data_IF_703349445588
#
_entry.id   IF_703349445588
#
_cell.length_a   1.000
_cell.length_b   1.000
_cell.length_c   1.000
_cell.angle_alpha   90.00
_cell.angle_beta   90.00
_cell.angle_gamma   90.00
#
_symmetry.space_group_name_H-M   'P 1'
#
loop_
_entity.id
_entity.type
_entity.pdbx_description
1 polymer ?
#
# COMPACT_ATOMS: atom_id res chain seq x y z
N UNK A 1 -14.16 -17.76 -3.83
CA UNK A 1 -13.45 -17.44 -2.71
C UNK A 1 -12.20 -17.86 -3.04
N UNK A 2 -11.50 -17.10 -2.62
CA UNK A 2 -10.18 -16.84 -2.94
C UNK A 2 -8.97 -18.06 -2.87
N UNK A 3 -7.67 -17.81 -3.72
CA UNK A 3 -6.67 -18.51 -3.77
C UNK A 3 -5.96 -18.40 -2.80
N UNK A 4 -5.24 -19.67 -2.50
CA UNK A 4 -4.05 -19.42 -1.02
C UNK A 4 -2.79 -19.83 -1.60
N UNK A 5 -1.81 -18.84 -1.44
CA UNK A 5 -0.24 -18.70 -1.75
C UNK A 5 0.05 -19.35 -0.07
N UNK A 6 0.92 -20.50 -0.31
CA UNK A 6 1.55 -20.71 1.28
C UNK A 6 3.13 -19.74 0.63
N UNK A 7 3.29 -18.69 2.06
CA UNK A 7 4.30 -18.50 1.44
C UNK A 7 5.68 -19.33 2.77
N UNK A 8 7.14 -18.94 2.57
CA UNK A 8 8.14 -19.77 2.87
C UNK A 8 8.13 -19.90 4.32
N UNK A 9 7.72 -18.93 4.98
CA UNK A 9 7.76 -19.30 6.49
C UNK A 9 6.38 -19.60 6.65
N UNK A 10 5.11 -20.07 6.44
CA UNK A 10 4.46 -21.06 6.76
C UNK A 10 2.88 -20.03 6.17
N UNK A 11 3.26 -18.94 6.12
CA UNK A 11 1.82 -18.30 6.24
C UNK A 11 0.92 -18.63 5.13
N UNK A 12 -0.24 -18.38 4.87
CA UNK A 12 -1.55 -18.41 4.33
C UNK A 12 -1.90 -17.04 3.56
N UNK A 13 -1.66 -16.74 2.47
CA UNK A 13 -1.31 -15.19 2.18
C UNK A 13 -2.87 -15.46 0.88
N UNK A 14 -4.13 -15.13 1.22
CA UNK A 14 -5.20 -14.82 0.48
C UNK A 14 -5.55 -14.20 -0.62
N UNK A 15 -5.39 -14.52 -1.98
CA UNK A 15 -5.19 -13.67 -3.30
C UNK A 15 -6.52 -13.93 -4.26
N UNK A 16 -6.47 -12.87 -5.12
CA UNK A 16 -7.71 -12.79 -6.33
C UNK A 16 -6.32 -12.57 -7.48
N UNK A 17 -6.21 -13.34 -8.70
CA UNK A 17 -5.55 -12.86 -9.45
C UNK A 17 -5.78 -12.54 -11.06
N UNK A 18 -5.84 -12.32 -11.68
CA UNK A 18 -6.91 -11.94 -13.18
C UNK A 18 -5.56 -11.93 -14.17
N UNK A 19 -5.50 -13.31 -15.17
CA UNK A 19 -4.07 -12.98 -15.85
C UNK A 19 -4.86 -11.92 -17.34
N UNK A 20 -3.71 -11.03 -17.93
CA UNK A 20 -3.29 -10.54 -19.03
C UNK A 20 -4.41 -11.29 -20.61
N UNK A 21 -5.27 -10.84 -21.37
CA UNK A 21 -5.51 -11.68 -22.38
C UNK A 21 -5.60 -11.13 -23.64
N UNK A 22 -4.10 -10.36 -23.38
CA UNK A 22 -3.75 -9.94 -24.50
C UNK A 22 -2.12 -9.55 -24.90
N UNK A 23 -1.41 -9.97 -26.18
CA UNK A 23 0.00 -10.15 -26.54
C UNK A 23 0.54 -8.76 -26.67
N UNK A 24 1.47 -8.25 -25.34
CA UNK A 24 1.73 -6.94 -25.50
C UNK A 24 1.20 -5.72 -24.22
N UNK A 25 0.20 -6.20 -23.50
CA UNK A 25 -0.42 -5.68 -22.43
C UNK A 25 0.48 -5.08 -21.20
N UNK A 26 1.42 -4.81 -21.82
CA UNK A 26 2.64 -4.23 -20.82
C UNK A 26 2.84 -4.80 -19.31
N UNK A 27 3.15 -4.08 -18.20
CA UNK A 27 3.44 -4.69 -16.83
C UNK A 27 1.80 -4.90 -16.05
N UNK A 28 1.82 -6.28 -15.65
CA UNK A 28 0.49 -6.07 -14.92
C UNK A 28 0.69 -4.79 -13.45
N UNK A 29 -0.70 -5.50 -12.66
CA UNK A 29 -0.81 -4.43 -11.27
C UNK A 29 -1.52 -4.96 -10.20
N UNK A 30 -0.74 -4.58 -9.16
CA UNK A 30 -0.65 -5.02 -8.30
C UNK A 30 -1.62 -4.24 -7.37
N UNK A 31 -2.18 -4.63 -6.37
CA UNK A 31 -2.86 -3.59 -5.54
C UNK A 31 -2.63 -4.14 -4.03
N UNK A 32 -2.07 -3.13 -3.17
CA UNK A 32 -1.63 -3.61 -1.51
C UNK A 32 -2.68 -2.38 -1.14
N UNK A 33 -3.19 -3.23 -0.02
CA UNK A 33 -4.15 -2.70 1.08
C UNK A 33 -3.98 -1.55 1.97
N UNK A 34 -4.66 -0.91 2.87
CA UNK A 34 -4.46 -0.13 4.01
C UNK A 34 -4.13 -1.17 5.17
N UNK A 35 -3.86 -0.63 6.31
CA UNK A 35 -4.36 -1.08 7.74
C UNK A 35 -5.66 -1.33 8.09
N UNK A 36 -5.65 -3.01 8.34
CA UNK A 36 -7.04 -3.23 8.95
C UNK A 36 -7.70 -3.29 8.13
N UNK A 37 -7.13 -3.24 6.78
CA UNK A 37 -8.42 -3.64 5.58
C UNK A 37 -8.32 -4.75 4.77
N UNK A 38 -9.04 -5.27 4.13
CA UNK A 38 -8.95 -6.54 3.64
C UNK A 38 -9.20 -5.93 1.75
N UNK A 39 -8.86 -7.05 0.67
CA UNK A 39 -8.51 -6.84 -0.70
C UNK A 39 -9.92 -7.05 -1.28
N UNK A 40 -11.47 -7.28 -0.60
CA UNK A 40 -12.48 -6.95 -1.09
C UNK A 40 -12.71 -5.41 -0.80
N UNK A 41 -12.21 -4.58 -0.28
CA UNK A 41 -12.51 -3.21 -0.78
C UNK A 41 -12.73 -2.21 -1.98
N UNK A 42 -13.63 -1.24 -1.53
CA UNK A 42 -14.15 -0.55 -2.99
C UNK A 42 -12.98 -0.11 -4.11
N UNK A 43 -11.65 0.06 -3.74
CA UNK A 43 -10.71 0.27 -5.00
C UNK A 43 -10.12 -0.79 -5.30
N UNK A 44 -9.83 -1.68 -4.45
CA UNK A 44 -9.02 -3.47 -4.93
C UNK A 44 -10.32 -3.70 -6.05
N UNK A 45 -11.23 -3.83 -6.03
CA UNK A 45 -12.62 -4.76 -6.76
C UNK A 45 -13.07 -3.50 -8.26
N UNK A 46 -13.02 -2.48 -7.73
CA UNK A 46 -13.04 -1.32 -9.05
C UNK A 46 -11.69 -1.69 -9.94
N UNK A 47 -10.97 -1.52 -9.29
CA UNK A 47 -9.40 -1.51 -9.97
C UNK A 47 -9.21 -3.01 -10.47
N UNK A 48 -9.41 -4.30 -9.93
CA UNK A 48 -9.58 -5.06 -10.31
C UNK A 48 -10.77 -5.02 -12.12
N UNK A 49 -12.16 -4.70 -11.87
CA UNK A 49 -12.89 -4.41 -12.99
C UNK A 49 -12.32 -3.53 -14.40
N UNK A 50 -11.91 -2.67 -13.50
CA UNK A 50 -11.39 -2.07 -14.68
C UNK A 50 -9.88 -2.66 -15.42
N UNK A 51 -9.49 -3.02 -15.01
CA UNK A 51 -7.78 -3.81 -15.19
C UNK A 51 -8.38 -4.72 -16.52
N UNK A 52 -9.01 -5.56 -16.17
CA UNK A 52 -9.89 -6.71 -16.58
C UNK A 52 -10.63 -6.10 -17.78
N UNK A 53 -11.00 -4.89 -17.80
CA UNK A 53 -11.72 -4.42 -19.09
C UNK A 53 -10.63 -3.59 -19.94
N UNK A 54 -9.82 -3.78 -19.91
CA UNK A 54 -8.54 -3.12 -20.25
C UNK A 54 -7.59 -4.35 -20.77
N UNK A 55 -8.30 -5.67 -20.56
CA UNK A 55 -6.84 -6.67 -20.93
C UNK A 55 -5.93 -6.70 -19.82
N UNK A 56 -5.90 -6.29 -19.35
CA UNK A 56 -4.49 -6.43 -18.39
C UNK A 56 -4.51 -7.52 -16.71
N UNK A 57 -3.79 -8.13 -16.44
CA UNK A 57 -3.22 -8.66 -15.38
C UNK A 57 -3.81 -8.10 -14.21
N UNK A 58 -4.45 -8.43 -13.35
CA UNK A 58 -4.24 -7.56 -11.71
C UNK A 58 -4.44 -9.17 -10.88
N UNK A 59 -3.60 -8.63 -9.85
CA UNK A 59 -3.09 -8.98 -8.26
C UNK A 59 -4.08 -8.31 -7.23
N UNK A 60 -4.71 -8.61 -6.32
CA UNK A 60 -5.09 -8.50 -5.12
C UNK A 60 -4.96 -9.24 -4.23
N UNK A 61 -4.28 -9.07 -2.69
CA UNK A 61 -4.40 -9.60 -1.71
C UNK A 61 -4.58 -9.29 -0.35
N UNK A 62 -5.00 -10.46 0.58
CA UNK A 62 -4.72 -9.95 1.93
C UNK A 62 -3.26 -10.06 2.48
N UNK A 63 -2.57 -9.48 3.41
CA UNK A 63 -1.62 -9.75 4.53
C UNK A 63 -1.91 -10.35 5.31
N UNK A 64 -0.77 -11.21 5.70
CA UNK A 64 -1.40 -12.34 7.41
C UNK A 64 -1.72 -11.31 7.93
N UNK A 65 -2.60 -11.70 9.29
CA UNK A 65 -3.79 -11.03 9.95
C UNK A 65 -5.31 -10.46 9.01
N UNK A 66 -5.02 -10.41 8.24
CA UNK A 66 -5.90 -9.10 7.27
C UNK A 66 -7.51 -10.33 6.69
N UNK A 67 -8.13 -9.90 6.24
CA UNK A 67 -9.25 -10.40 5.27
C UNK A 67 -9.58 -11.91 5.75
N UNK A 68 -9.15 -12.94 4.40
CA UNK A 68 -9.05 -14.27 4.20
C UNK A 68 -7.87 -15.11 4.59
N UNK A 69 -6.83 -13.94 4.96
CA UNK A 69 -5.38 -14.53 5.14
C UNK A 69 -5.03 -15.36 6.54
N UNK A 70 -4.28 -16.15 6.59
CA UNK A 70 -4.21 -16.77 8.19
C UNK A 70 -3.48 -15.78 9.51
N UNK A 71 -2.78 -16.15 10.32
CA UNK A 71 -2.71 -14.94 11.38
C UNK A 71 -3.67 -14.18 11.83
N UNK A 72 -3.09 -13.71 13.13
CA UNK A 72 -4.08 -12.74 13.62
C UNK A 72 -3.20 -11.30 13.67
N UNK A 73 -4.53 -10.65 13.36
CA UNK A 73 -3.99 -8.93 12.77
C UNK A 73 -2.96 -8.48 14.15
N UNK A 74 -3.08 -8.51 15.11
CA UNK A 74 -2.13 -8.36 16.82
C UNK A 74 -0.93 -9.02 16.67
N UNK A 75 -0.84 -9.62 15.65
CA UNK A 75 0.72 -10.70 15.96
C UNK A 75 1.68 -10.20 14.26
N UNK A 76 0.90 -9.41 13.80
CA UNK A 76 1.16 -8.94 12.39
C UNK A 76 2.67 -7.33 12.42
N UNK A 77 3.12 -7.40 11.86
CA UNK A 77 4.08 -6.10 11.32
C UNK A 77 4.37 -5.73 10.22
N UNK A 78 5.08 -4.70 9.78
CA UNK A 78 5.21 -3.75 8.51
C UNK A 78 6.10 -4.97 7.89
N UNK A 79 7.22 -4.94 8.84
CA UNK A 79 7.63 -6.20 7.97
C UNK A 79 7.45 -7.38 7.44
N UNK A 80 6.75 -8.06 8.59
CA UNK A 80 5.59 -9.36 8.43
C UNK A 80 5.17 -8.96 6.64
N UNK A 81 4.13 -7.92 6.63
CA UNK A 81 3.71 -7.36 5.64
C UNK A 81 4.02 -7.39 4.47
N UNK A 82 5.53 -6.45 4.52
CA UNK A 82 5.99 -6.36 3.53
C UNK A 82 6.71 -7.42 2.81
N UNK A 83 6.80 -8.64 3.67
CA UNK A 83 7.54 -10.00 3.14
C UNK A 83 6.40 -10.99 2.83
N UNK A 84 5.28 -10.57 2.94
CA UNK A 84 3.73 -11.19 2.14
C UNK A 84 3.55 -10.61 1.27
N UNK A 85 3.76 -9.25 1.07
CA UNK A 85 3.86 -8.50 -0.43
C UNK A 85 4.85 -9.13 -1.09
N UNK A 86 6.06 -9.07 -1.00
CA UNK A 86 7.34 -9.34 -1.83
C UNK A 86 6.86 -11.39 -2.59
N UNK A 87 6.30 -12.23 -1.18
CA UNK A 87 5.94 -13.53 -1.75
C UNK A 87 4.89 -13.04 -2.70
N UNK A 88 3.65 -12.67 -2.83
CA UNK A 88 2.59 -12.82 -3.72
C UNK A 88 3.40 -11.60 -4.94
N UNK A 89 3.95 -10.89 -4.45
CA UNK A 89 4.19 -10.08 -6.44
C UNK A 89 5.53 -10.85 -6.80
N UNK A 90 6.48 -11.94 -5.94
CA UNK A 90 7.44 -12.74 -6.83
C UNK A 90 6.84 -14.09 -6.68
N UNK A 91 5.64 -14.62 -6.48
CA UNK A 91 5.24 -15.66 -6.68
C UNK A 91 4.22 -15.64 -8.02
N UNK A 92 3.28 -14.98 -7.60
CA UNK A 92 2.00 -14.87 -8.21
C UNK A 92 2.05 -13.77 -9.63
N UNK A 93 3.16 -13.05 -9.73
CA UNK A 93 3.23 -12.43 -11.52
C UNK A 93 4.41 -12.32 -12.26
N UNK A 94 4.26 -12.34 -13.38
CA UNK A 94 5.73 -12.14 -14.11
C UNK A 94 5.99 -10.96 -14.26
N UNK A 95 7.47 -10.77 -14.31
CA UNK A 95 8.42 -9.32 -14.94
C UNK A 95 7.62 -8.04 -14.02
N UNK A 96 7.93 -7.19 -14.29
CA UNK A 96 7.91 -5.99 -13.53
C UNK A 96 6.29 -5.49 -13.31
N UNK A 97 6.11 -4.65 -12.31
CA UNK A 97 4.80 -4.63 -12.48
C UNK A 97 4.37 -3.45 -11.56
N UNK A 98 3.05 -2.34 -12.04
CA UNK A 98 2.79 -0.72 -11.88
C UNK A 98 2.24 -1.62 -10.18
N UNK A 99 2.95 -1.14 -9.22
CA UNK A 99 2.32 -1.10 -7.74
C UNK A 99 1.29 0.18 -7.67
N UNK A 100 0.20 -0.68 -6.94
CA UNK A 100 -1.26 0.59 -6.63
C UNK A 100 -1.19 0.43 -4.94
N UNK A 101 -0.34 1.32 -4.23
CA UNK A 101 -0.68 1.27 -2.73
C UNK A 101 -1.42 2.22 -2.31
N UNK A 102 -2.25 1.47 -1.23
CA UNK A 102 -3.24 2.19 -0.07
C UNK A 102 -3.00 2.78 0.76
N UNK A 103 -2.77 4.14 1.64
CA UNK A 103 -2.17 4.21 3.07
C UNK A 103 -1.44 3.41 3.54
N UNK A 104 -1.12 2.08 4.27
CA UNK A 104 -0.04 1.52 4.74
C UNK A 104 0.36 0.83 3.41
N UNK A 105 -0.64 0.08 2.73
CA UNK A 105 0.19 -0.49 1.55
C UNK A 105 0.56 0.67 0.59
N UNK A 106 0.68 1.91 0.17
CA UNK A 106 1.60 3.10 0.14
C UNK A 106 3.03 2.60 0.88
N UNK A 107 2.96 1.94 2.11
CA UNK A 107 4.52 2.59 2.87
C UNK A 107 5.07 1.01 1.94
N UNK A 108 4.25 -0.09 1.98
CA UNK A 108 4.65 -1.25 1.90
C UNK A 108 5.28 -1.28 0.66
N UNK A 109 4.63 -0.58 -0.82
CA UNK A 109 4.81 -0.40 -2.56
C UNK A 109 6.64 0.25 -2.21
N UNK A 110 6.90 1.31 -1.09
CA UNK A 110 7.88 2.13 -1.14
C UNK A 110 8.70 1.07 -0.40
N UNK A 111 8.77 0.04 0.27
CA UNK A 111 9.62 -0.78 0.79
C UNK A 111 10.18 -1.72 -0.54
N UNK A 112 8.76 -2.52 -1.10
CA UNK A 112 8.94 -3.07 -2.51
C UNK A 112 10.16 -2.42 -3.39
N UNK A 113 9.57 -1.51 -3.58
CA UNK A 113 11.01 -0.48 -4.30
C UNK A 113 12.33 -0.59 -3.86
N UNK A 114 12.24 -0.66 -2.50
CA UNK A 114 13.89 -1.02 -2.30
C UNK A 114 13.94 -2.38 -2.17
N UNK A 115 13.02 -3.25 -1.67
CA UNK A 115 13.32 -4.73 -1.41
C UNK A 115 13.45 -5.68 -2.95
N UNK A 116 12.96 -5.28 -3.94
CA UNK A 116 12.39 -5.92 -5.17
C UNK A 116 12.57 -5.25 -6.68
N UNK A 117 13.37 -3.81 -7.08
CA UNK A 117 13.48 -2.89 -7.60
C UNK A 117 13.26 -3.05 -8.99
N UNK A 118 13.76 -4.63 -9.47
CA UNK A 118 13.58 -5.24 -10.82
C UNK A 118 12.31 -5.41 -11.04
N UNK A 119 11.38 -5.73 -10.21
CA UNK A 119 10.29 -6.20 -10.57
C UNK A 119 9.01 -5.00 -10.39
N UNK A 120 9.56 -3.41 -10.48
CA UNK A 120 9.07 -2.77 -10.15
C UNK A 120 8.78 -1.95 -11.53
N UNK A 121 7.91 -1.65 -12.59
CA UNK A 121 7.38 -0.57 -13.49
C UNK A 121 7.12 0.63 -13.25
N UNK A 122 6.43 0.97 -12.20
CA UNK A 122 5.71 2.00 -12.19
C UNK A 122 4.81 1.57 -10.67
N UNK A 123 4.94 3.35 -10.20
CA UNK A 123 3.69 3.39 -8.89
C UNK A 123 3.28 4.63 -8.78
N UNK A 124 1.92 3.89 -8.04
CA UNK A 124 0.34 4.72 -7.45
C UNK A 124 0.31 4.74 -6.51
N UNK A 125 0.10 5.84 -5.46
CA UNK A 125 0.00 5.62 -3.97
C UNK A 125 -1.17 6.45 -4.03
N UNK A 126 -1.83 5.98 -2.73
CA UNK A 126 -3.13 6.39 -2.41
C UNK A 126 -3.70 6.81 -1.27
N UNK A 127 -3.52 8.15 -0.58
CA UNK A 127 -3.15 8.37 0.92
C UNK A 127 -2.21 8.17 1.49
N UNK A 128 -1.09 7.49 0.83
CA UNK A 128 0.17 6.75 1.66
C UNK A 128 0.46 7.21 2.91
N UNK A 129 0.55 6.01 3.73
CA UNK A 129 1.18 6.54 5.40
C UNK A 129 2.39 6.17 5.42
N UNK A 130 3.65 6.50 4.45
CA UNK A 130 5.26 6.04 5.39
C UNK A 130 5.06 6.69 6.51
N UNK A 131 6.26 5.54 7.16
CA UNK A 131 6.53 5.97 8.65
C UNK A 131 5.57 5.85 9.68
N UNK A 132 4.29 5.41 9.29
CA UNK A 132 3.11 6.10 10.00
C UNK A 132 3.11 5.68 11.88
N UNK A 133 3.89 4.25 11.85
CA UNK A 133 3.71 3.62 13.35
C UNK A 133 4.63 4.59 14.26
N UNK A 134 5.97 5.65 13.76
CA UNK A 134 6.87 6.57 14.50
C UNK A 134 6.36 7.64 14.19
N UNK A 135 6.25 8.40 13.08
CA UNK A 135 5.71 9.53 13.10
C UNK A 135 4.42 9.96 12.98
N UNK A 136 3.30 9.06 13.35
CA UNK A 136 2.17 9.40 13.58
C UNK A 136 1.33 8.61 14.87
N UNK A 137 1.82 7.55 15.06
CA UNK A 137 1.64 6.55 16.24
C UNK A 137 2.02 6.56 17.37
N UNK A 138 3.45 6.27 17.27
CA UNK A 138 4.25 6.88 18.50
C UNK A 138 4.52 8.14 18.71
N UNK A 139 4.51 9.19 17.74
CA UNK A 139 4.73 10.38 18.40
C UNK A 139 3.62 10.87 19.09
N UNK A 140 2.13 10.51 18.71
CA UNK A 140 0.87 11.03 19.21
C UNK A 140 0.24 10.29 20.23
N UNK A 141 0.95 9.63 20.74
CA UNK A 141 0.85 8.68 21.99
C UNK A 141 1.45 9.38 23.51
N UNK A 142 0.33 9.41 24.52
CA UNK A 142 1.09 10.41 25.37
C UNK A 142 2.19 9.11 26.28
N UNK A 143 2.54 10.00 27.22
CA UNK A 143 3.49 9.34 28.31
C UNK A 143 2.68 8.29 28.68
N UNK A 144 1.62 8.04 29.35
CA UNK A 144 0.91 6.81 30.03
C UNK A 144 0.91 5.44 28.89
N UNK A 145 0.26 6.68 27.52
CA UNK A 145 -0.20 5.03 26.83
C UNK A 145 1.48 4.65 25.92
N UNK A 146 2.46 5.23 26.00
CA UNK A 146 4.06 4.53 25.84
C UNK A 146 4.53 3.82 26.40
N UNK A 147 4.42 4.24 28.11
CA UNK A 147 4.84 3.39 29.33
C UNK A 147 4.04 2.36 29.17
N UNK A 148 2.78 2.25 29.02
CA UNK A 148 1.45 0.95 28.67
C UNK A 148 2.10 0.17 28.20
N UNK A 149 2.36 0.61 26.62
CA UNK A 149 2.66 -0.28 25.49
C UNK A 149 4.51 -1.11 25.71
N UNK A 150 5.23 -0.04 26.62
CA UNK A 150 6.19 -0.94 26.71
C UNK A 150 6.02 -1.76 27.91
N UNK A 151 4.99 -1.70 29.17
CA UNK A 151 4.82 -2.96 30.23
C UNK A 151 4.37 -3.65 29.50
N UNK A 152 2.93 -3.68 29.26
CA UNK A 152 1.89 -4.67 28.68
C UNK A 152 1.95 -5.12 27.44
N UNK A 153 2.79 -4.65 26.61
CA UNK A 153 3.14 -5.20 24.89
C UNK A 153 2.19 -4.71 23.69
N UNK A 154 0.95 -4.34 24.72
CA UNK A 154 -0.06 -3.73 23.82
C UNK A 154 -0.99 -2.70 24.18
N UNK A 155 -1.35 -2.06 23.71
CA UNK A 155 -2.93 -0.93 23.98
C UNK A 155 -3.33 -0.78 23.33
N UNK A 156 -4.98 -0.93 23.27
CA UNK A 156 -6.11 -0.15 22.53
C UNK A 156 -6.43 1.22 22.31
N UNK A 157 -6.44 1.28 21.31
CA UNK A 157 -7.01 2.46 20.59
C UNK A 157 -8.13 3.10 20.24
N UNK A 158 -9.20 4.14 20.67
CA UNK A 158 -10.27 4.33 20.11
C UNK A 158 -9.62 4.26 18.56
N UNK A 159 -10.84 3.82 17.61
CA UNK A 159 -11.00 3.89 16.41
C UNK A 159 -12.61 4.64 15.72
N UNK A 160 -12.89 5.09 14.48
CA UNK A 160 -13.39 5.42 14.14
C UNK A 160 -14.31 4.50 13.35
N UNK A 161 -13.81 2.96 13.69
CA UNK A 161 -14.87 2.07 13.27
C UNK A 161 -15.45 1.17 14.68
N UNK A 162 -15.81 -0.08 14.82
CA UNK A 162 -16.81 -0.69 15.80
C UNK A 162 -15.86 -0.94 16.74
N UNK A 163 -14.81 -1.53 15.95
CA UNK A 163 -13.31 -1.96 17.43
C UNK A 163 -12.64 -1.20 17.46
N UNK A 164 -12.13 -1.08 18.76
CA UNK A 164 -10.62 -0.54 19.26
C UNK A 164 -9.72 -1.34 18.44
N UNK A 165 -8.62 -0.31 17.40
CA UNK A 165 -7.44 -0.91 17.52
C UNK A 165 -6.54 -1.09 18.39
N UNK A 166 -5.90 -2.40 18.39
CA UNK A 166 -5.55 -3.17 19.15
C UNK A 166 -3.72 -2.90 18.33
N UNK A 167 -2.60 -1.59 19.14
CA UNK A 167 -1.39 -1.41 18.88
C UNK A 167 -0.76 -2.74 19.49
N UNK A 168 0.30 -2.92 18.92
CA UNK A 168 1.45 -3.48 20.00
C UNK A 168 2.61 -3.23 19.61
N UNK A 169 3.57 -3.21 21.26
CA UNK A 169 5.01 -2.95 21.01
C UNK A 169 5.58 -3.62 20.04
N UNK A 170 5.27 -4.59 19.06
CA UNK A 170 6.36 -5.08 18.41
C UNK A 170 5.94 -4.48 17.02
N UNK A 171 4.79 -4.18 16.34
CA UNK A 171 4.03 -3.37 15.38
C UNK A 171 4.89 -1.65 15.23
N UNK A 172 5.04 -1.49 16.62
CA UNK A 172 6.00 0.08 16.72
C UNK A 172 7.68 -0.17 16.02
N UNK A 173 7.87 -1.17 17.06
CA UNK A 173 9.39 -1.66 17.07
C UNK A 173 9.82 -2.10 15.81
N UNK A 174 9.19 -3.06 15.02
CA UNK A 174 9.16 -3.36 13.83
C UNK A 174 9.23 -2.60 12.84
N UNK A 175 8.32 -1.45 12.86
CA UNK A 175 7.85 -0.56 11.90
C UNK A 175 9.42 0.57 11.83
N UNK A 176 9.92 0.83 13.12
CA UNK A 176 11.45 1.82 13.08
C UNK A 176 12.44 0.90 12.52
N UNK A 177 12.35 -0.23 12.09
CA UNK A 177 13.36 -0.80 11.46
C UNK A 177 12.99 -0.55 9.96
N UNK A 178 12.01 -0.49 9.51
CA UNK A 178 11.47 -0.45 8.07
C UNK A 178 11.49 1.01 7.86
N UNK A 179 11.76 2.29 8.24
CA UNK A 179 11.36 3.30 7.91
C UNK A 179 12.00 4.13 6.58
N UNK A 180 11.20 4.44 5.59
CA UNK A 180 11.49 5.15 4.39
C UNK A 180 11.62 6.46 4.38
N UNK A 181 11.75 7.42 4.98
CA UNK A 181 11.89 8.73 4.86
C UNK A 181 12.99 9.53 5.91
N UNK A 182 14.04 8.26 6.33
CA UNK A 182 15.08 8.19 6.71
C UNK A 182 16.18 8.20 5.91
N UNK A 183 15.91 7.55 5.22
CA UNK A 183 17.42 7.08 4.33
C UNK A 183 16.76 7.95 2.71
N UNK A 184 18.16 8.08 1.73
CA UNK A 184 17.25 8.04 0.48
C UNK A 184 16.51 7.11 -0.29
N UNK A 185 15.76 7.55 -1.24
CA UNK A 185 14.10 6.90 -1.52
C UNK A 185 14.35 7.12 -3.12
N UNK A 186 15.06 6.39 -3.47
CA UNK A 186 15.41 6.65 -5.15
C UNK A 186 14.25 5.69 -5.58
N UNK A 187 13.28 6.10 -6.53
CA UNK A 187 12.31 5.79 -7.27
C UNK A 187 12.38 5.85 -9.07
N UNK A 188 12.82 4.89 -9.46
CA UNK A 188 13.40 5.17 -10.93
C UNK A 188 12.32 4.83 -12.37
N UNK A 189 11.46 4.82 -11.87
CA UNK A 189 9.91 4.76 -12.79
C UNK A 189 9.11 5.99 -12.66
N UNK A 190 8.18 6.00 -13.11
CA UNK A 190 7.02 6.75 -13.19
C UNK A 190 6.55 6.69 -11.89
N UNK A 191 5.94 7.56 -11.11
CA UNK A 191 5.56 7.69 -9.77
C UNK A 191 4.52 9.13 -9.67
N UNK A 192 3.54 8.53 -9.10
CA UNK A 192 1.93 9.18 -8.71
C UNK A 192 1.41 8.90 -7.14
N UNK A 193 1.66 10.32 -6.47
CA UNK A 193 1.30 10.55 -5.04
C UNK A 193 -0.35 10.80 -5.40
N UNK A 194 -1.35 10.10 -4.73
CA UNK A 194 -2.84 10.80 -4.61
C UNK A 194 -3.27 11.41 -3.49
N UNK A 195 -3.41 12.38 -3.00
CA UNK A 195 -3.71 12.57 -1.63
C UNK A 195 -5.34 13.57 -1.36
N UNK A 196 -6.12 12.97 -0.77
CA UNK A 196 -7.60 14.23 -0.26
C UNK A 196 -6.78 15.70 0.37
N UNK A 197 -7.59 16.13 0.35
CA UNK A 197 -7.33 17.54 1.14
C UNK A 197 -8.10 17.52 2.09
N UNK A 198 -9.11 16.53 2.49
CA UNK A 198 -9.51 16.40 3.54
C UNK A 198 -9.56 14.97 4.74
N UNK A 199 -8.51 14.10 4.15
CA UNK A 199 -8.27 13.01 4.79
C UNK A 199 -7.33 13.86 5.86
N UNK A 200 -8.39 12.77 7.46
CA UNK A 200 -8.00 13.30 8.41
C UNK A 200 -7.11 11.83 9.13
N UNK A 201 -6.94 11.24 8.47
CA UNK A 201 -6.31 9.80 8.97
C UNK A 201 -4.76 10.21 8.49
N UNK A 202 -4.43 10.69 7.63
CA UNK A 202 -3.24 10.93 6.61
C UNK A 202 -3.26 12.54 6.34
N UNK A 203 -2.51 13.29 6.95
CA UNK A 203 -2.08 14.58 6.50
C UNK A 203 -1.46 15.24 5.73
N UNK A 204 -1.85 16.16 4.55
CA UNK A 204 -1.47 16.41 3.49
C UNK A 204 0.08 16.61 3.44
N UNK A 205 0.61 16.94 4.55
CA UNK A 205 1.99 17.36 4.81
C UNK A 205 3.00 16.14 4.41
N UNK A 206 2.23 14.99 5.31
CA UNK A 206 2.70 13.41 4.86
C UNK A 206 3.17 13.37 3.30
N UNK A 207 2.05 13.16 2.28
CA UNK A 207 2.59 13.61 0.75
C UNK A 207 3.61 14.37 0.38
N UNK A 208 2.93 15.72 1.06
CA UNK A 208 4.69 16.60 0.29
C UNK A 208 6.06 16.22 1.03
N UNK A 209 6.42 15.83 2.12
CA UNK A 209 7.40 15.32 2.73
C UNK A 209 7.23 13.97 1.66
N UNK A 210 6.86 13.10 1.19
CA UNK A 210 7.01 11.61 0.51
C UNK A 210 7.61 12.32 -0.90
N UNK A 211 6.60 13.52 -1.62
CA UNK A 211 7.73 13.88 -2.73
C UNK A 211 8.87 14.23 -2.86
N UNK A 212 9.00 15.41 -1.60
CA UNK A 212 9.90 16.22 -1.49
C UNK A 212 11.48 14.97 -1.34
N UNK A 213 10.84 14.32 -0.27
CA UNK A 213 12.07 13.10 0.06
C UNK A 213 12.75 12.55 -1.19
N UNK A 214 11.70 11.60 -1.64
CA UNK A 214 11.82 10.54 -2.26
C UNK A 214 12.59 11.49 -3.96
N UNK A 215 13.29 10.81 -4.54
CA UNK A 215 14.06 11.27 -6.06
C UNK A 215 13.71 10.31 -6.92
N UNK A 216 12.91 10.87 -8.29
CA UNK A 216 13.25 10.29 -9.67
C UNK A 216 12.98 10.82 -10.62
N UNK A 217 13.18 10.29 -11.73
CA UNK A 217 12.81 11.33 -13.13
C UNK A 217 11.35 11.45 -13.27
N UNK A 218 10.37 11.01 -12.93
CA UNK A 218 9.20 11.29 -13.56
C UNK A 218 7.98 11.06 -12.04
N UNK A 219 7.89 12.24 -11.14
CA UNK A 219 7.12 12.28 -9.72
C UNK A 219 6.05 13.38 -10.03
N UNK A 220 5.13 12.83 -9.68
CA UNK A 220 3.43 13.86 -9.60
C UNK A 220 2.61 13.62 -7.95
N UNK A 221 2.74 14.67 -7.61
CA UNK A 221 1.70 14.67 -6.52
C UNK A 221 0.16 15.09 -7.08
N UNK A 222 -0.70 14.72 -6.96
CA UNK A 222 -2.34 15.19 -7.08
C UNK A 222 -2.87 15.12 -5.61
N UNK A 223 -3.47 16.44 -5.89
CA UNK A 223 -4.14 16.93 -4.87
C UNK A 223 -5.72 16.51 -5.30
N UNK A 224 -6.48 15.95 -4.02
CA UNK A 224 -8.24 16.24 -4.94
C UNK A 224 -8.53 16.83 -3.82
N UNK A 225 -9.33 17.93 -4.15
CA UNK A 225 -9.97 18.91 -3.32
C UNK A 225 -11.15 17.63 -2.25
N UNK A 226 -11.62 18.08 -1.31
CA UNK A 226 -12.75 17.61 -0.57
C UNK A 226 -12.53 16.05 -0.62
N UNK A 227 -11.52 15.61 -0.97
CA UNK A 227 -11.29 13.71 -1.15
C UNK A 227 -10.89 13.08 0.63
N UNK A 228 -11.44 12.74 0.97
CA UNK A 228 -11.31 11.84 2.61
C UNK A 228 -10.32 10.71 2.42
N UNK A 229 -9.76 10.26 3.30
CA UNK A 229 -8.95 9.22 3.67
C UNK A 229 -9.16 7.90 2.72
N UNK A 230 -10.30 7.49 2.87
CA UNK A 230 -11.03 6.32 2.23
C UNK A 230 -10.77 6.44 0.70
N UNK A 231 -10.81 7.74 0.08
CA UNK A 231 -10.35 8.10 -1.53
C UNK A 231 -11.31 7.13 -2.44
N UNK A 232 -12.50 6.98 -2.20
CA UNK A 232 -13.37 6.05 -2.89
C UNK A 232 -14.38 6.39 -3.58
N UNK A 233 -14.86 8.16 -3.21
CA UNK A 233 -15.82 8.41 -4.33
C UNK A 233 -15.34 8.56 -5.92
N UNK A 234 -16.68 8.21 -6.64
CA UNK A 234 -16.76 7.92 -7.85
C UNK A 234 -15.08 8.94 -8.64
N UNK A 235 -15.23 10.17 -8.41
CA UNK A 235 -14.40 10.91 -8.59
C UNK A 235 -12.77 10.69 -8.38
N UNK A 236 -12.81 9.91 -7.20
CA UNK A 236 -11.16 9.72 -6.69
C UNK A 236 -10.92 8.49 -7.30
N UNK A 237 -11.88 7.50 -7.61
CA UNK A 237 -11.88 6.27 -8.01
C UNK A 237 -11.41 6.91 -9.99
N UNK A 238 -12.11 7.37 -10.16
CA UNK A 238 -11.89 7.87 -11.67
C UNK A 238 -10.02 8.62 -11.73
N UNK A 239 -9.56 9.54 -10.90
CA UNK A 239 -8.24 9.80 -10.91
C UNK A 239 -6.91 8.77 -11.01
N UNK A 240 -7.81 7.74 -9.70
CA UNK A 240 -6.39 6.83 -9.37
C UNK A 240 -6.57 5.59 -11.14
N UNK A 241 -7.06 5.46 -11.76
CA UNK A 241 -7.35 5.11 -12.95
C UNK A 241 -6.93 6.11 -14.17
N UNK A 242 -7.14 7.01 -13.97
CA UNK A 242 -5.96 8.17 -14.67
C UNK A 242 -4.78 7.83 -14.16
N UNK A 243 -4.21 8.14 -13.09
CA UNK A 243 -2.86 8.18 -12.67
C UNK A 243 -2.53 6.54 -13.35
N UNK A 244 -3.43 5.37 -12.96
CA UNK A 244 -2.61 4.29 -13.51
C UNK A 244 -2.42 4.66 -14.89
N UNK A 245 -3.36 5.06 -15.71
CA UNK A 245 -2.98 4.35 -17.33
C UNK A 245 -1.95 5.75 -17.68
N UNK A 246 -2.35 7.06 -17.01
CA UNK A 246 -0.89 7.69 -17.06
C UNK A 246 0.94 7.01 -16.91
N UNK A 247 0.87 6.47 -15.87
CA UNK A 247 1.71 5.56 -15.30
C UNK A 247 2.79 4.89 -16.45
N UNK A 248 1.19 4.10 -17.20
CA UNK A 248 1.43 2.73 -18.13
C UNK A 248 1.80 3.22 -19.31
N UNK A 249 1.15 5.04 -19.77
CA UNK A 249 1.73 5.62 -20.84
C UNK A 249 3.13 5.85 -20.86
N UNK A 250 3.54 6.48 -19.84
CA UNK A 250 5.28 6.74 -19.58
C UNK A 250 5.90 5.28 -19.91
N UNK A 251 5.19 4.15 -18.95
CA UNK A 251 6.19 3.13 -19.75
C UNK A 251 6.53 2.68 -20.75
N UNK A 252 5.42 2.86 -21.75
CA UNK A 252 5.16 2.47 -23.32
C UNK A 252 5.88 3.36 -24.21
N UNK A 253 6.25 4.35 -23.71
CA UNK A 253 7.30 5.27 -24.44
C UNK A 253 5.93 6.60 -24.89
N UNK A 254 4.96 5.99 -24.60
CA UNK A 254 3.56 7.03 -24.85
C UNK A 254 3.80 8.41 -24.11
N UNK A 255 4.61 9.14 -23.95
CA UNK A 255 4.70 10.44 -23.27
C UNK A 255 3.59 11.24 -24.11
N UNK A 256 2.42 12.33 -23.34
CA UNK A 256 1.57 12.70 -23.41
C UNK A 256 2.32 14.25 -23.60
#
# INVERSE_FOLDING_TARGET
MPDILTTKSGRKIAYHSSTGTGPGTGPGLVFLGGFMSDMDGTKAVELEAWAKSEGRAFLRFDYSGHGASSGTFAEGTIGDWADDAMAAITTLTTGPQVLIGSSMGGWISLLMSKRIPDRIAGLVTIAAAPDFTEDSMWAGFSPDQKAALERDGMIKIPSDYDDPYTITHALITNGRENLVLRDPLPLPFPTRFLQGTEDTDVDMSVATRLITHATGPDMRLVLLKGADHRFSSPDALHLIRDAVTNVLQVINGDRP
#
